data_IF_457291098866
#
_entry.id   IF_457291098866
#
_cell.length_a   1.000
_cell.length_b   1.000
_cell.length_c   1.000
_cell.angle_alpha   90.00
_cell.angle_beta   90.00
_cell.angle_gamma   90.00
#
_symmetry.space_group_name_H-M   'P 1'
#
loop_
_entity.id
_entity.type
_entity.pdbx_description
1 polymer ?
#
# COMPACT_ATOMS: atom_id res chain seq x y z
N UNK A 1 -0.97 4.47 -4.92
CA UNK A 1 -1.34 3.32 -4.12
C UNK A 1 -1.71 3.55 -2.78
N UNK A 2 -2.21 2.86 -1.96
CA UNK A 2 -2.35 3.45 -0.18
C UNK A 2 -1.63 2.92 0.79
N UNK A 3 -0.66 3.94 1.25
CA UNK A 3 0.11 2.70 2.48
C UNK A 3 -0.82 2.62 4.11
N UNK A 4 -0.85 1.90 4.33
CA UNK A 4 -1.66 0.92 5.81
C UNK A 4 -1.21 0.89 7.20
N UNK A 5 0.47 0.71 6.41
CA UNK A 5 0.97 0.24 7.70
C UNK A 5 2.91 0.38 7.07
N UNK A 6 3.77 0.21 8.18
CA UNK A 6 5.13 -0.27 7.75
C UNK A 6 5.51 -0.61 9.29
N UNK A 7 6.37 -1.45 8.91
CA UNK A 7 6.50 -3.05 9.86
C UNK A 7 7.92 -3.33 10.03
N UNK A 8 8.55 -3.46 10.91
CA UNK A 8 10.16 -3.81 11.18
C UNK A 8 9.89 -5.19 11.27
N UNK A 9 8.92 -5.96 11.58
CA UNK A 9 8.60 -7.70 12.02
C UNK A 9 7.85 -7.90 10.55
N UNK A 10 8.38 -8.64 9.72
CA UNK A 10 7.76 -9.45 8.48
C UNK A 10 6.35 -9.56 8.97
N UNK A 11 6.58 -10.87 10.09
CA UNK A 11 5.21 -11.24 10.38
C UNK A 11 3.71 -10.87 10.34
N UNK A 12 4.29 -8.79 11.46
CA UNK A 12 3.44 -8.30 11.70
C UNK A 12 2.34 -7.57 10.26
N UNK A 13 3.43 -7.28 9.49
CA UNK A 13 2.59 -6.82 7.82
C UNK A 13 2.42 -8.01 7.07
N UNK A 14 2.79 -8.73 7.39
CA UNK A 14 1.87 -10.64 6.80
C UNK A 14 0.64 -10.56 7.36
N UNK A 15 0.79 -10.20 8.68
CA UNK A 15 -1.11 -10.46 9.11
C UNK A 15 -1.92 -9.43 8.70
N UNK A 16 -1.44 -8.14 8.75
CA UNK A 16 -1.96 -7.27 8.34
C UNK A 16 -2.28 -7.32 6.60
N UNK A 17 -1.39 -7.51 5.72
CA UNK A 17 -1.68 -8.26 4.22
C UNK A 17 -2.78 -9.12 4.18
N UNK A 18 -2.78 -10.24 5.16
CA UNK A 18 -3.26 -10.69 4.96
C UNK A 18 -5.18 -10.43 5.40
N UNK A 19 -5.23 -9.78 6.02
CA UNK A 19 -6.55 -9.04 6.73
C UNK A 19 -6.72 -8.24 5.48
N UNK A 20 -6.02 -7.41 5.13
CA UNK A 20 -6.59 -6.48 3.86
C UNK A 20 -7.20 -7.15 2.40
N UNK A 21 -6.23 -8.62 2.71
CA UNK A 21 -6.77 -9.05 1.36
C UNK A 21 -7.76 -10.51 1.48
N UNK A 22 -7.81 -10.58 2.40
CA UNK A 22 -9.12 -11.25 3.34
C UNK A 22 -10.57 -10.36 3.15
N UNK A 23 -10.47 -9.20 3.39
CA UNK A 23 -11.53 -8.16 2.59
C UNK A 23 -12.08 -7.90 1.72
N UNK A 24 -10.98 -8.86 0.44
CA UNK A 24 -10.99 -8.70 -1.14
C UNK A 24 -10.25 -7.31 -1.48
N UNK A 25 -9.32 -6.78 -0.43
CA UNK A 25 -8.58 -5.70 -1.05
C UNK A 25 -7.32 -6.46 -1.56
N UNK A 26 -6.96 -5.46 -3.02
CA UNK A 26 -5.40 -5.73 -3.69
C UNK A 26 -4.42 -5.46 -3.06
N UNK A 27 -3.68 -5.92 -1.70
CA UNK A 27 -3.09 -5.82 -0.94
C UNK A 27 -1.57 -6.37 -1.26
N UNK A 28 -0.50 -6.15 -1.14
CA UNK A 28 1.20 -5.85 -1.66
C UNK A 28 1.98 -6.00 -0.30
N UNK A 29 2.82 -6.39 0.31
CA UNK A 29 4.30 -5.59 0.78
C UNK A 29 5.11 -5.38 -0.10
N UNK A 30 6.05 -3.98 0.39
CA UNK A 30 7.26 -3.41 -0.14
C UNK A 30 8.08 -3.62 0.92
N UNK A 31 9.39 -4.48 0.81
CA UNK A 31 10.14 -4.01 1.47
C UNK A 31 11.49 -3.28 1.09
N UNK A 32 11.18 -1.75 1.83
CA UNK A 32 12.08 -0.40 2.03
C UNK A 32 12.92 -0.33 3.00
N UNK A 33 13.88 0.72 2.67
CA UNK A 33 14.70 0.71 4.24
C UNK A 33 14.59 0.26 5.31
N UNK A 34 14.54 -1.07 4.85
CA UNK A 34 14.76 -1.79 6.21
C UNK A 34 13.04 -2.15 7.25
N UNK A 35 12.15 -1.45 6.54
CA UNK A 35 10.53 -1.48 7.04
C UNK A 35 10.09 -2.54 5.94
N UNK A 36 9.21 -3.10 6.38
CA UNK A 36 7.81 -3.72 5.34
C UNK A 36 6.68 -3.27 5.30
N UNK A 37 6.78 -2.27 4.45
CA UNK A 37 5.40 -1.22 4.12
C UNK A 37 4.12 -2.27 4.31
N UNK A 38 2.94 -2.02 4.26
CA UNK A 38 1.89 -2.60 3.67
C UNK A 38 1.26 -1.54 2.93
N UNK A 39 1.01 -1.80 1.77
CA UNK A 39 0.62 -0.97 0.81
C UNK A 39 -0.97 -2.03 -0.20
N UNK A 40 -2.12 -1.20 0.08
CA UNK A 40 -3.59 -1.97 -1.01
C UNK A 40 -3.28 -0.61 -2.39
N UNK A 41 -4.00 -1.68 -3.23
CA UNK A 41 -4.00 -0.90 -4.25
C UNK A 41 -2.85 -0.57 -5.53
N UNK A 42 -2.95 -1.05 -6.37
CA UNK A 42 -1.75 -0.73 -7.72
C UNK A 42 -2.51 0.11 -8.58
N UNK A 43 -3.14 1.41 -7.95
CA UNK A 43 -4.05 2.23 -9.20
C UNK A 43 -2.70 3.56 -9.78
N UNK A 44 -2.74 3.29 -11.25
CA UNK A 44 -2.01 4.45 -12.17
C UNK A 44 -3.08 6.06 -11.96
N UNK A 45 -4.38 5.66 -11.25
CA UNK A 45 -4.93 6.81 -10.98
C UNK A 45 -5.53 7.08 -9.73
N UNK A 46 -4.86 8.66 -9.81
CA UNK A 46 -5.31 9.36 -8.07
C UNK A 46 -6.56 9.36 -7.84
N UNK A 47 -8.02 9.16 -8.37
CA UNK A 47 -9.03 9.15 -8.12
C UNK A 47 -9.83 7.83 -7.12
N UNK A 48 -9.00 6.80 -7.56
CA UNK A 48 -9.61 5.34 -7.45
C UNK A 48 -8.27 5.45 -5.98
N UNK A 49 -6.97 5.85 -6.05
CA UNK A 49 -6.59 5.42 -4.92
C UNK A 49 -7.27 6.36 -3.56
N UNK A 50 -7.89 7.44 -3.74
CA UNK A 50 -8.45 8.77 -3.08
C UNK A 50 -9.91 8.08 -2.61
N UNK A 51 -10.36 7.21 -3.39
CA UNK A 51 -11.61 6.41 -3.10
C UNK A 51 -11.88 5.01 -1.99
N UNK A 52 -10.20 4.44 -2.32
CA UNK A 52 -9.78 3.13 -1.87
C UNK A 52 -9.51 4.24 -0.32
N UNK A 53 -8.57 4.75 -0.28
CA UNK A 53 -7.96 5.73 0.80
C UNK A 53 -9.30 5.78 2.20
N UNK A 54 -9.85 6.78 1.25
CA UNK A 54 -11.52 7.17 2.25
C UNK A 54 -12.33 5.78 2.96
N UNK A 55 -12.11 4.73 1.86
CA UNK A 55 -13.36 3.64 2.36
C UNK A 55 -12.30 2.73 3.78
N UNK A 56 -10.47 2.56 3.02
CA UNK A 56 -10.04 2.35 4.46
C UNK A 56 -9.82 2.72 5.77
N UNK A 57 -9.95 4.80 5.59
CA UNK A 57 -10.11 5.57 6.61
C UNK A 57 -11.60 5.10 7.50
N UNK A 58 -12.16 4.57 6.55
CA UNK A 58 -13.54 4.66 7.19
C UNK A 58 -14.08 3.26 8.27
N UNK A 59 -12.92 2.30 7.58
CA UNK A 59 -12.66 1.32 8.56
C UNK A 59 -11.69 1.27 9.43
N UNK A 60 -11.43 2.88 9.91
CA UNK A 60 -10.45 2.47 10.78
C UNK A 60 -8.70 2.09 10.43
N UNK A 61 -8.83 1.98 9.64
CA UNK A 61 -7.20 1.85 9.23
C UNK A 61 -6.80 3.40 8.83
N UNK A 62 -5.01 3.56 9.45
CA UNK A 62 -4.41 4.68 9.00
C UNK A 62 -3.68 4.24 7.51
N UNK A 63 -4.03 5.27 6.71
CA UNK A 63 -4.13 5.53 5.79
C UNK A 63 -3.35 6.58 4.92
N UNK A 64 -2.30 6.56 3.77
CA UNK A 64 -1.73 7.10 3.54
C UNK A 64 -1.45 7.09 1.81
N UNK A 65 -1.51 8.57 1.38
CA UNK A 65 -1.87 7.89 -0.19
C UNK A 65 -0.45 7.96 -0.45
N UNK A 66 0.18 6.94 -0.97
CA UNK A 66 1.75 6.78 -2.02
C UNK A 66 1.89 7.04 -2.92
N UNK A 67 2.01 8.36 -4.08
CA UNK A 67 2.53 8.24 -5.57
C UNK A 67 3.59 7.41 -5.30
N UNK A 68 3.76 6.33 -6.41
CA UNK A 68 4.82 5.75 -6.84
C UNK A 68 5.58 6.57 -8.46
N UNK A 69 6.91 7.74 -7.62
CA UNK A 69 7.45 7.71 -8.56
C UNK A 69 8.01 7.07 -9.65
N UNK A 70 8.29 5.85 -8.82
CA UNK A 70 9.22 5.40 -9.69
C UNK A 70 8.87 3.96 -10.74
N UNK A 71 7.50 4.45 -10.94
CA UNK A 71 7.23 3.78 -12.49
C UNK A 71 7.49 4.59 -13.33
N UNK A 72 7.45 5.76 -13.41
CA UNK A 72 8.74 7.05 -14.36
C UNK A 72 9.68 7.13 -14.33
N UNK A 73 10.45 6.88 -13.45
CA UNK A 73 12.05 6.74 -12.96
C UNK A 73 12.67 5.12 -13.53
N UNK A 74 12.19 4.31 -13.11
CA UNK A 74 12.67 2.96 -13.97
C UNK A 74 12.31 2.54 -15.47
N UNK A 75 12.09 3.59 -16.11
CA UNK A 75 12.06 3.53 -17.84
C UNK A 75 13.12 4.92 -18.20
N UNK A 76 13.64 5.53 -16.93
CA UNK A 76 15.31 6.00 -17.68
C UNK A 76 16.38 5.58 -17.38
N UNK A 77 16.82 4.25 -17.45
CA UNK A 77 18.06 3.68 -16.91
C UNK A 77 17.88 2.07 -18.02
N UNK A 78 17.61 2.29 -19.61
CA UNK A 78 18.20 1.86 -20.50
C UNK A 78 18.01 3.18 -21.64
#
# INVERSE_FOLDING_TARGET
MVQTGAYRLRSLAEQQLAELQSQGYPAFLVYDNGYYDVRAGAFLNLDYAAALEEELRSRGYNTFIVKDYSTEDKKKLE
#
